data_IF_620257505493
#
_entry.id   IF_620257505493
#
_cell.length_a   1.000
_cell.length_b   1.000
_cell.length_c   1.000
_cell.angle_alpha   90.00
_cell.angle_beta   90.00
_cell.angle_gamma   90.00
#
_symmetry.space_group_name_H-M   'P 1'
#
loop_
_entity.id
_entity.type
_entity.pdbx_description
1 polymer ?
#
# COMPACT_ATOMS: atom_id res chain seq x y z
N UNK A 1 -10.71 -16.64 -10.23
CA UNK A 1 -11.58 -15.62 -9.44
C UNK A 1 -12.59 -15.51 -9.37
N UNK A 2 -13.93 -15.63 -8.85
CA UNK A 2 -15.44 -15.36 -8.96
C UNK A 2 -15.33 -13.87 -9.25
N UNK A 3 -16.45 -13.45 -9.69
CA UNK A 3 -16.90 -12.38 -10.20
C UNK A 3 -17.59 -11.18 -8.74
N UNK A 4 -17.40 -12.05 -7.79
CA UNK A 4 -17.79 -11.40 -6.45
C UNK A 4 -16.64 -10.61 -6.46
N UNK A 5 -15.31 -11.85 -6.31
CA UNK A 5 -14.18 -11.04 -5.93
C UNK A 5 -13.26 -10.02 -6.89
N UNK A 6 -14.01 -10.18 -8.10
CA UNK A 6 -13.25 -9.25 -9.11
C UNK A 6 -14.09 -7.77 -9.44
N UNK A 7 -15.42 -7.83 -8.74
CA UNK A 7 -15.63 -6.52 -8.46
C UNK A 7 -15.59 -6.19 -7.30
N UNK A 8 -14.81 -6.54 -5.93
CA UNK A 8 -14.55 -5.86 -5.18
C UNK A 8 -13.15 -5.14 -5.33
N UNK A 9 -12.15 -6.24 -6.09
CA UNK A 9 -11.19 -5.95 -6.37
C UNK A 9 -11.04 -4.62 -7.21
N UNK A 10 -12.10 -4.80 -8.58
CA UNK A 10 -12.46 -3.24 -9.15
C UNK A 10 -12.58 -2.34 -8.38
N UNK A 11 -13.41 -2.53 -7.44
CA UNK A 11 -13.80 -1.01 -6.64
C UNK A 11 -13.20 -0.56 -5.73
N UNK A 12 -11.87 -1.65 -5.16
CA UNK A 12 -10.96 -0.99 -4.17
C UNK A 12 -10.03 -0.30 -5.49
N UNK A 13 -9.78 -0.93 -6.75
CA UNK A 13 -8.63 0.26 -7.58
C UNK A 13 -9.17 1.64 -7.43
N UNK A 14 -10.74 1.53 -8.02
CA UNK A 14 -11.35 2.19 -8.32
C UNK A 14 -11.11 3.95 -6.97
N UNK A 15 -11.46 3.18 -6.13
CA UNK A 15 -11.36 3.76 -4.87
C UNK A 15 -10.09 4.62 -4.22
N UNK A 16 -8.68 3.55 -4.75
CA UNK A 16 -7.58 3.48 -4.59
C UNK A 16 -7.36 5.22 -5.75
N UNK A 17 -7.08 4.99 -6.97
CA UNK A 17 -7.51 6.44 -7.73
C UNK A 17 -8.05 7.24 -8.08
N UNK A 18 -9.43 7.16 -7.22
CA UNK A 18 -10.43 8.21 -6.35
C UNK A 18 -9.57 8.80 -5.18
N UNK A 19 -9.04 8.35 -4.51
CA UNK A 19 -8.33 9.17 -3.27
C UNK A 19 -6.67 9.37 -4.47
N UNK A 20 -5.91 8.74 -4.76
CA UNK A 20 -4.92 9.74 -5.30
C UNK A 20 -5.48 11.09 -6.02
N UNK A 21 -6.61 11.02 -6.57
CA UNK A 21 -6.92 12.24 -7.64
C UNK A 21 -7.48 13.51 -6.69
N UNK A 22 -7.62 12.72 -5.74
CA UNK A 22 -8.08 14.49 -5.00
C UNK A 22 -6.83 14.54 -3.97
N UNK A 23 -5.88 14.06 -3.78
CA UNK A 23 -4.70 14.68 -3.50
C UNK A 23 -3.80 14.98 -3.99
N UNK A 24 -3.68 14.61 -5.48
CA UNK A 24 -2.33 14.65 -6.71
C UNK A 24 -1.55 15.41 -6.06
N UNK A 25 -1.75 17.10 -5.72
CA UNK A 25 -0.96 17.88 -5.79
C UNK A 25 -0.22 17.71 -4.46
N UNK A 26 -0.24 16.63 -3.70
CA UNK A 26 0.68 16.14 -2.34
C UNK A 26 1.35 15.05 -2.51
N UNK A 27 0.77 13.92 -3.38
CA UNK A 27 1.26 12.64 -3.78
C UNK A 27 2.44 12.16 -4.32
N UNK A 28 2.78 13.10 -5.09
CA UNK A 28 4.10 13.30 -5.83
C UNK A 28 4.69 14.36 -5.45
N UNK A 29 4.71 14.64 -4.62
CA UNK A 29 6.01 15.85 -4.10
C UNK A 29 7.21 14.67 -3.02
N UNK A 30 8.65 15.34 -3.27
CA UNK A 30 9.36 14.78 -2.24
C UNK A 30 9.22 14.33 -0.87
N UNK A 31 8.13 14.60 -0.63
CA UNK A 31 7.89 13.48 0.79
C UNK A 31 6.50 12.58 0.31
N UNK A 32 5.95 12.67 -0.54
CA UNK A 32 5.28 11.04 -0.98
C UNK A 32 4.34 11.23 -0.21
N UNK A 33 3.55 11.93 0.43
CA UNK A 33 2.36 11.92 0.95
C UNK A 33 1.04 11.11 0.11
N UNK A 34 1.33 9.31 0.22
CA UNK A 34 -0.11 8.88 -0.66
C UNK A 34 -0.68 8.57 -0.06
N UNK A 35 -1.84 9.57 0.44
CA UNK A 35 -2.70 8.95 1.28
C UNK A 35 -3.50 7.54 0.72
N UNK A 36 -3.87 6.96 -0.49
CA UNK A 36 -4.47 6.26 -1.00
C UNK A 36 -3.55 4.53 -0.51
N UNK A 37 -2.18 4.91 -0.06
CA UNK A 37 -1.60 3.55 0.81
C UNK A 37 -2.03 3.02 1.76
N UNK A 38 -2.95 4.40 2.47
CA UNK A 38 -3.68 3.20 3.57
C UNK A 38 -4.53 2.19 3.27
N UNK A 39 -4.89 2.25 1.94
CA UNK A 39 -5.88 1.32 1.60
C UNK A 39 -4.67 -0.18 1.41
N UNK A 40 -3.33 -0.09 1.65
CA UNK A 40 -2.62 -1.43 1.37
C UNK A 40 -2.93 -1.87 2.46
N UNK A 41 -2.80 -1.97 3.54
CA UNK A 41 -3.63 -3.06 4.98
C UNK A 41 -4.70 -3.75 4.58
N UNK A 42 -5.75 -3.30 3.25
CA UNK A 42 -6.82 -4.38 3.03
C UNK A 42 -5.98 -5.73 2.48
N UNK A 43 -5.50 -6.03 2.14
CA UNK A 43 -4.28 -7.19 2.30
C UNK A 43 -4.16 -8.14 3.14
N UNK A 44 -3.87 -7.18 4.19
CA UNK A 44 -3.59 -8.24 5.58
C UNK A 44 -5.24 -9.36 5.98
N UNK A 45 -6.51 -8.43 5.48
CA UNK A 45 -7.54 -9.55 5.54
C UNK A 45 -8.06 -10.09 4.75
N UNK A 46 -7.56 -9.72 3.71
CA UNK A 46 -7.87 -10.64 2.52
C UNK A 46 -6.68 -10.81 1.29
N UNK A 47 -5.64 -11.76 1.06
CA UNK A 47 -4.51 -11.46 0.23
C UNK A 47 -5.15 -11.18 -0.94
N UNK A 48 -6.27 -11.57 -1.44
CA UNK A 48 -6.66 -11.44 -3.20
C UNK A 48 -6.82 -9.77 -3.53
N UNK A 49 -7.13 -8.75 -2.18
CA UNK A 49 -7.53 -7.06 -2.32
C UNK A 49 -6.11 -6.67 -2.97
N UNK A 50 -4.68 -7.44 -2.69
CA UNK A 50 -3.66 -6.73 -3.40
C UNK A 50 -3.85 -6.80 -5.18
N UNK A 51 -4.54 -7.53 -5.34
CA UNK A 51 -4.67 -7.36 -6.97
C UNK A 51 -5.42 -5.75 -7.32
N UNK A 52 -6.54 -5.74 -6.51
CA UNK A 52 -7.39 -4.49 -6.86
C UNK A 52 -6.21 -3.30 -6.56
N UNK A 53 -5.47 -3.39 -5.36
CA UNK A 53 -4.61 -2.02 -5.01
C UNK A 53 -3.35 -2.23 -6.18
N UNK A 54 -3.17 -2.75 -6.61
CA UNK A 54 -1.96 -3.18 -7.33
C UNK A 54 -2.59 -2.40 -8.76
N UNK A 55 -3.56 -2.78 -9.01
CA UNK A 55 -4.38 -1.91 -10.60
C UNK A 55 -4.55 -0.94 -10.23
N UNK A 56 -5.01 -0.10 -8.69
CA UNK A 56 -5.51 1.22 -8.34
C UNK A 56 -3.96 2.10 -9.05
N UNK A 57 -2.91 1.51 -8.00
CA UNK A 57 -1.54 1.90 -8.16
C UNK A 57 -0.91 2.48 -9.31
N UNK A 58 -1.32 0.82 -10.45
CA UNK A 58 -0.98 1.38 -11.84
C UNK A 58 -1.27 2.21 -12.52
N UNK A 59 -2.90 2.43 -12.48
CA UNK A 59 -3.83 3.42 -13.00
C UNK A 59 -3.41 4.30 -12.60
N UNK A 60 -3.26 4.98 -11.03
CA UNK A 60 -2.96 5.90 -10.45
C UNK A 60 -1.90 6.77 -11.28
N UNK A 61 -0.39 6.11 -11.04
CA UNK A 61 0.43 6.47 -11.91
C UNK A 61 0.55 6.49 -13.43
N UNK A 62 -0.36 5.88 -14.05
CA UNK A 62 -0.80 6.30 -15.66
C UNK A 62 -1.31 7.18 -15.93
N UNK A 63 -1.94 7.85 -14.55
CA UNK A 63 -2.89 9.05 -14.82
C UNK A 63 -2.24 10.19 -14.30
N UNK A 64 -1.55 10.19 -13.22
CA UNK A 64 -1.47 11.56 -12.13
C UNK A 64 0.35 11.53 -12.19
N UNK A 65 0.66 10.46 -12.55
CA UNK A 65 2.65 11.01 -12.44
C UNK A 65 3.13 11.60 -13.57
N UNK A 66 4.21 12.40 -12.75
CA UNK A 66 4.74 13.71 -13.56
C UNK A 66 6.56 12.50 -14.34
N UNK A 67 6.61 11.85 -14.32
CA UNK A 67 7.48 10.22 -14.53
C UNK A 67 7.10 8.89 -14.85
N UNK A 68 5.71 8.97 -15.43
CA UNK A 68 4.73 8.26 -15.90
C UNK A 68 5.73 6.43 -15.68
N UNK A 69 6.60 6.71 -17.30
CA UNK A 69 7.30 5.39 -17.15
C UNK A 69 8.04 4.64 -16.06
N UNK A 70 8.95 5.77 -15.25
CA UNK A 70 9.18 4.99 -13.88
C UNK A 70 8.34 4.91 -12.94
N UNK A 71 7.73 5.28 -12.75
CA UNK A 71 6.36 5.25 -11.51
C UNK A 71 5.67 3.51 -12.48
N UNK A 72 5.78 3.71 -13.43
CA UNK A 72 5.05 2.15 -13.43
C UNK A 72 5.90 0.87 -13.08
N UNK A 73 7.11 1.07 -13.52
CA UNK A 73 8.21 0.41 -13.26
C UNK A 73 8.06 -0.19 -11.68
N UNK A 74 8.45 1.31 -11.18
CA UNK A 74 9.25 1.37 -9.44
C UNK A 74 8.24 1.29 -8.55
N UNK A 75 6.87 2.35 -8.83
CA UNK A 75 5.84 2.75 -8.04
C UNK A 75 5.29 0.95 -7.89
N UNK A 76 4.87 0.57 -8.94
CA UNK A 76 4.34 -0.75 -9.49
C UNK A 76 5.28 -1.82 -8.69
N UNK A 77 6.11 -2.13 -9.10
CA UNK A 77 7.29 -3.03 -8.70
C UNK A 77 7.47 -3.03 -6.39
N UNK A 78 7.95 -1.38 -6.34
CA UNK A 78 7.54 -1.16 -5.09
C UNK A 78 6.60 -2.04 -4.44
N UNK A 79 4.96 -2.16 -5.14
CA UNK A 79 3.83 -1.87 -4.27
C UNK A 79 4.13 -3.47 -4.20
N UNK A 80 4.65 -4.49 -5.26
CA UNK A 80 4.38 -5.63 -5.44
C UNK A 80 5.49 -6.85 -5.04
N UNK A 81 6.41 -5.31 -4.38
CA UNK A 81 7.50 -6.63 -3.46
C UNK A 81 6.80 -6.30 -1.90
N UNK A 82 6.63 -5.15 -1.45
CA UNK A 82 5.75 -4.64 -0.12
C UNK A 82 4.91 -5.92 0.18
N UNK A 83 3.84 -6.38 -1.39
CA UNK A 83 3.19 -7.19 -0.53
C UNK A 83 3.30 -8.24 -0.56
N UNK A 84 4.55 -9.09 -1.76
CA UNK A 84 4.47 -10.54 -1.13
C UNK A 84 5.53 -10.67 -0.16
N UNK A 85 6.65 -9.59 0.89
CA UNK A 85 6.89 -9.51 2.02
C UNK A 85 5.92 -9.82 2.86
N UNK A 86 5.15 -8.97 2.92
CA UNK A 86 3.58 -9.05 3.47
C UNK A 86 2.96 -10.27 4.17
N UNK A 87 2.79 -10.72 2.96
CA UNK A 87 1.86 -11.80 2.39
C UNK A 87 3.00 -13.24 2.89
N UNK A 88 3.91 -13.16 2.82
CA UNK A 88 4.71 -14.57 3.04
C UNK A 88 5.02 -14.00 4.60
N UNK A 89 4.90 -12.87 5.36
CA UNK A 89 4.99 -13.24 6.89
C UNK A 89 3.93 -13.46 7.39
N UNK A 90 2.82 -13.27 7.00
CA UNK A 90 1.31 -13.79 7.35
C UNK A 90 1.30 -15.43 7.58
N UNK A 91 2.40 -15.91 7.02
CA UNK A 91 2.04 -17.24 7.08
C UNK A 91 2.40 -17.95 8.72
N UNK A 92 3.28 -16.70 9.22
CA UNK A 92 3.77 -17.13 10.50
C UNK A 92 3.53 -16.38 11.75
N UNK A 93 2.82 -14.88 11.50
CA UNK A 93 2.37 -13.83 12.63
C UNK A 93 0.54 -14.00 12.29
N UNK A 94 0.32 -14.44 13.57
CA UNK A 94 -1.47 -14.54 13.52
C UNK A 94 -2.14 -13.31 13.92
N UNK A 95 -1.54 -12.62 14.81
CA UNK A 95 -1.94 -11.00 15.21
C UNK A 95 -1.81 -10.33 13.91
N UNK A 96 -3.65 -9.47 14.10
CA UNK A 96 -3.52 -8.40 13.23
C UNK A 96 -3.03 -7.36 12.87
N UNK A 97 -2.74 -6.86 14.31
CA UNK A 97 -1.84 -5.51 14.31
C UNK A 97 -0.44 -5.96 13.97
N UNK A 98 -0.15 -6.92 14.51
CA UNK A 98 1.51 -7.53 14.10
C UNK A 98 1.52 -7.30 12.53
N UNK A 99 0.37 -8.38 11.68
CA UNK A 99 0.40 -7.86 10.31
C UNK A 99 0.37 -6.91 9.51
N UNK A 100 -0.02 -5.90 10.39
CA UNK A 100 -0.37 -4.38 9.78
C UNK A 100 1.05 -3.77 10.31
N UNK A 101 1.48 -3.75 11.24
CA UNK A 101 2.72 -3.14 11.74
C UNK A 101 4.26 -3.95 10.53
N UNK A 102 3.73 -5.42 10.36
CA UNK A 102 4.57 -5.71 9.01
C UNK A 102 4.18 -4.72 7.71
N UNK A 103 3.36 -5.11 7.38
CA UNK A 103 2.93 -4.23 5.94
C UNK A 103 3.53 -2.88 6.04
N UNK A 104 3.19 -2.09 7.50
CA UNK A 104 3.82 -0.82 7.31
C UNK A 104 5.25 -0.56 6.99
N UNK A 105 6.34 -1.36 7.43
CA UNK A 105 7.30 -1.72 7.92
C UNK A 105 8.00 -1.99 6.21
N UNK A 106 7.12 -2.99 5.85
CA UNK A 106 7.44 -3.62 4.40
C UNK A 106 7.65 -2.30 3.24
N UNK A 107 6.63 -1.73 3.30
CA UNK A 107 6.25 -0.36 2.27
C UNK A 107 7.00 0.81 2.92
N UNK A 108 7.60 0.82 4.04
CA UNK A 108 8.36 2.16 4.16
C UNK A 108 9.67 1.97 4.00
N UNK A 109 10.53 0.63 3.74
CA UNK A 109 11.63 0.04 3.53
C UNK A 109 11.76 -0.17 1.89
N UNK A 110 10.83 -0.30 1.24
CA UNK A 110 10.37 -0.76 0.33
C UNK A 110 10.72 0.79 -0.98
N UNK A 111 10.19 1.72 0.00
CA UNK A 111 10.55 2.94 -0.54
C UNK A 111 12.00 3.16 -1.25
N UNK A 112 12.80 2.71 -0.58
CA UNK A 112 14.09 2.29 -1.02
C UNK A 112 13.91 2.65 -2.76
N UNK A 113 13.18 1.75 -3.02
CA UNK A 113 12.98 1.70 -4.89
C UNK A 113 12.32 2.43 -5.56
N UNK A 114 11.28 3.93 -4.82
CA UNK A 114 11.13 4.89 -5.12
C UNK A 114 12.08 5.83 -5.34
N UNK A 115 13.17 6.07 -4.00
CA UNK A 115 13.95 6.47 -4.15
C UNK A 115 15.35 6.67 -5.13
N UNK A 116 15.25 5.19 -5.56
CA UNK A 116 16.22 4.76 -6.69
C UNK A 116 15.31 5.19 -7.90
N UNK A 117 14.54 5.72 -7.83
CA UNK A 117 13.60 5.64 -9.15
C UNK A 117 13.74 7.28 -9.19
N UNK A 118 13.55 7.92 -8.20
CA UNK A 118 13.74 9.68 -8.25
C UNK A 118 15.55 10.20 -8.49
N UNK A 119 15.98 9.22 -7.98
CA UNK A 119 17.76 9.50 -8.29
C UNK A 119 18.08 9.11 -9.58
N UNK A 120 17.34 8.47 -10.55
CA UNK A 120 17.64 8.06 -12.29
C UNK A 120 16.61 9.15 -12.99
N UNK A 121 15.72 9.23 -12.41
CA UNK A 121 14.95 10.03 -13.44
C UNK A 121 14.96 11.87 -13.34
N UNK A 122 15.33 11.82 -11.78
CA UNK A 122 15.63 13.35 -11.43
C UNK A 122 16.80 14.13 -11.10
N UNK A 123 17.95 12.91 -10.52
CA UNK A 123 19.14 13.25 -10.26
C UNK A 123 18.91 13.59 -8.60
N UNK A 124 17.87 13.29 -7.67
CA UNK A 124 17.89 13.66 -6.22
C UNK A 124 18.88 12.48 -5.69
N UNK A 125 19.22 12.90 -4.49
CA UNK A 125 20.10 12.75 -3.48
C UNK A 125 19.82 11.10 -2.76
N UNK A 126 19.78 10.20 -3.10
CA UNK A 126 19.49 8.62 -2.80
C UNK A 126 18.93 8.76 -1.36
N UNK A 127 19.91 8.70 -0.49
CA UNK A 127 19.60 8.31 1.22
C UNK A 127 18.69 9.21 1.71
N UNK A 128 18.85 10.46 1.34
CA UNK A 128 17.98 11.88 1.63
C UNK A 128 16.39 11.44 1.49
N UNK A 129 16.26 11.38 -0.36
CA UNK A 129 15.02 10.78 -0.59
C UNK A 129 14.44 9.56 -0.18
N UNK A 130 15.41 8.37 0.48
CA UNK A 130 14.39 7.18 1.19
C UNK A 130 14.02 7.52 2.11
N UNK A 131 15.02 8.36 3.63
CA UNK A 131 14.78 8.92 4.15
C UNK A 131 12.93 9.54 4.32
N UNK A 132 13.03 10.57 3.52
CA UNK A 132 11.93 11.64 2.98
C UNK A 132 10.27 10.64 2.63
N UNK A 133 10.70 10.00 2.07
CA UNK A 133 9.85 8.96 1.38
C UNK A 133 9.19 8.39 2.30
N UNK A 134 10.33 7.37 3.21
CA UNK A 134 10.47 6.52 3.82
C UNK A 134 9.44 7.05 5.40
N UNK A 135 9.68 8.47 5.35
CA UNK A 135 8.74 9.00 6.36
C UNK A 135 7.39 9.13 6.19
N UNK A 136 6.96 9.91 4.89
CA UNK A 136 5.58 9.90 4.61
C UNK A 136 4.71 8.65 4.60
N UNK A 137 5.36 7.88 3.85
CA UNK A 137 4.52 6.45 3.70
C UNK A 137 4.68 6.12 4.99
N UNK A 138 5.26 5.98 5.93
CA UNK A 138 5.49 5.06 7.60
C UNK A 138 4.38 6.15 7.85
N UNK A 139 3.92 7.38 7.88
CA UNK A 139 3.59 8.55 8.74
C UNK A 139 1.89 8.05 7.84
N UNK A 140 1.90 7.72 6.69
CA UNK A 140 0.38 7.67 5.94
C UNK A 140 -0.71 5.78 6.31
N UNK A 141 0.67 4.86 6.24
CA UNK A 141 0.25 3.73 6.90
C UNK A 141 0.15 3.31 8.63
N UNK A 142 0.93 4.26 9.09
CA UNK A 142 0.63 4.16 10.61
C UNK A 142 -0.91 4.60 11.09
N UNK A 143 -0.93 6.23 10.50
CA UNK A 143 -2.06 6.93 10.63
C UNK A 143 -3.56 5.84 10.13
N UNK A 144 -3.00 4.98 9.35
CA UNK A 144 -4.38 4.49 8.08
C UNK A 144 -4.38 3.10 9.08
N UNK A 145 -3.76 2.52 9.60
CA UNK A 145 -4.08 1.34 10.26
C UNK A 145 -4.84 1.26 11.28
N UNK A 146 -5.51 2.22 12.64
CA UNK A 146 -6.73 1.89 12.82
C UNK A 146 -7.60 2.22 12.22
N UNK A 147 -7.97 3.08 11.34
CA UNK A 147 -9.04 3.16 10.58
C UNK A 147 -9.39 1.80 9.56
N UNK A 148 -8.13 1.57 8.79
CA UNK A 148 -8.41 0.19 8.25
C UNK A 148 -8.64 -1.05 9.01
N UNK A 149 -8.14 -0.77 10.15
CA UNK A 149 -8.47 -1.83 11.09
C UNK A 149 -10.40 -2.12 11.72
N UNK A 150 -10.81 -1.05 11.31
CA UNK A 150 -12.33 -0.99 11.99
C UNK A 150 -12.77 -1.17 10.33
N UNK A 151 -12.37 -0.91 9.64
CA UNK A 151 -12.70 -1.51 8.00
C UNK A 151 -12.75 -2.62 7.91
N UNK A 152 -11.63 -3.06 8.59
CA UNK A 152 -11.45 -4.95 7.91
C UNK A 152 -11.96 -5.71 9.25
N UNK A 153 -12.34 -5.10 10.29
CA UNK A 153 -13.75 -5.58 11.44
C UNK A 153 -15.18 -5.84 10.51
N UNK A 154 -15.51 -5.02 9.74
CA UNK A 154 -16.85 -5.30 9.05
C UNK A 154 -16.72 -6.68 7.79
N UNK A 155 -15.39 -6.01 7.28
CA UNK A 155 -14.83 -7.47 6.17
C UNK A 155 -14.89 -8.47 5.87
N UNK A 156 -14.05 -8.78 7.18
CA UNK A 156 -13.56 -9.99 7.60
C UNK A 156 -13.47 -10.61 9.11
N UNK A 157 -14.64 -10.09 9.81
CA UNK A 157 -15.25 -10.46 11.22
C UNK A 157 -14.64 -12.01 11.75
N UNK A 158 -14.68 -12.98 10.44
CA UNK A 158 -14.17 -14.25 11.09
C UNK A 158 -12.65 -14.33 11.54
N UNK A 159 -11.73 -12.75 11.04
CA UNK A 159 -10.22 -12.95 11.41
C UNK A 159 -10.27 -12.63 12.95
N UNK A 160 -10.84 -11.82 13.31
CA UNK A 160 -11.48 -11.23 14.96
C UNK A 160 -12.52 -12.51 15.79
N UNK A 161 -13.07 -12.94 15.24
CA UNK A 161 -13.65 -14.21 16.09
C UNK A 161 -13.12 -15.09 16.37
N UNK A 162 -12.05 -15.66 15.44
CA UNK A 162 -11.34 -16.81 16.45
C UNK A 162 -10.11 -16.46 17.35
N UNK A 163 -10.27 -15.27 17.46
CA UNK A 163 -9.08 -14.41 18.93
C UNK A 163 -9.41 -14.85 19.85
N UNK A 164 -10.81 -14.72 20.18
CA UNK A 164 -11.46 -15.38 20.97
C UNK A 164 -12.11 -16.56 21.87
N UNK A 165 -11.80 -17.57 20.79
CA UNK A 165 -11.89 -19.28 20.75
C UNK A 165 -10.42 -20.02 21.52
N UNK A 166 -9.40 -19.29 21.38
CA UNK A 166 -8.17 -19.70 22.24
C UNK A 166 -7.83 -19.36 23.55
N UNK A 167 -8.71 -19.13 24.48
CA UNK A 167 -8.68 -19.09 25.84
C UNK A 167 -9.34 -20.38 26.54
#
# INVERSE_FOLDING_TARGET
>A
MNVRTMATNGLIAAVYIAVTALIQPFGFTNIQFRVSELLNHLVVFRQTYAIGIVLGVFFANLFFSPIVAYDLVFGVGQSVLAFLITIVSMRYIKNVWARMAVNTLSFTVTMGLIALELKLALGFPFWLTWLTTAIGEFVVMALGAPIMYAVGRRLAPELFNSAHQGR
#
